data_IF_003504465776
#
_entry.id   IF_003504465776
#
_cell.length_a   1.000
_cell.length_b   1.000
_cell.length_c   1.000
_cell.angle_alpha   90.00
_cell.angle_beta   90.00
_cell.angle_gamma   90.00
#
_symmetry.space_group_name_H-M   'P 1'
#
loop_
_entity.id
_entity.type
_entity.pdbx_description
1 polymer ?
#
# COMPACT_ATOMS: atom_id res chain seq x y z
N UNK A 1 10.74 11.56 -11.59
CA UNK A 1 11.08 11.61 -10.99
C UNK A 1 12.56 11.64 -10.40
N UNK A 2 12.65 12.20 -9.98
CA UNK A 2 13.23 12.79 -9.78
C UNK A 2 13.17 13.29 -8.92
N UNK A 3 12.88 13.99 -9.32
CA UNK A 3 13.81 13.57 -8.70
C UNK A 3 13.79 13.77 -7.59
N UNK A 4 13.87 13.70 -7.48
CA UNK A 4 14.78 13.29 -6.42
C UNK A 4 15.36 11.88 -6.20
N UNK A 5 17.11 12.12 -5.75
CA UNK A 5 18.09 11.28 -5.56
C UNK A 5 17.68 10.18 -4.15
N UNK A 6 16.98 11.20 -3.19
CA UNK A 6 16.61 10.33 -2.04
C UNK A 6 15.52 9.22 -2.37
N UNK A 7 14.92 9.37 -3.27
CA UNK A 7 14.07 8.80 -4.28
C UNK A 7 14.24 7.36 -4.56
N UNK A 8 15.46 7.66 -4.77
CA UNK A 8 16.00 6.30 -5.87
C UNK A 8 16.52 5.39 -4.59
N UNK A 9 17.18 6.10 -3.65
CA UNK A 9 17.64 5.74 -2.64
C UNK A 9 16.99 4.74 -1.67
N UNK A 10 15.50 5.50 -1.59
CA UNK A 10 14.51 4.75 -0.70
C UNK A 10 13.83 3.82 -1.44
N UNK A 11 14.01 4.26 -2.93
CA UNK A 11 13.50 2.87 -3.67
C UNK A 11 14.24 1.60 -3.43
N UNK A 12 15.39 1.73 -3.63
CA UNK A 12 16.41 0.37 -3.18
C UNK A 12 16.49 -0.27 -2.04
N UNK A 13 16.44 0.78 -1.15
CA UNK A 13 16.16 0.13 0.75
C UNK A 13 14.88 -0.85 0.60
N UNK A 14 13.48 0.06 0.07
CA UNK A 14 12.46 -0.72 -0.14
C UNK A 14 12.39 -1.96 -0.97
N UNK A 15 13.20 -2.45 -2.73
CA UNK A 15 13.27 -3.58 -3.05
C UNK A 15 14.39 -4.32 -2.70
N UNK A 16 15.11 -4.11 -1.89
CA UNK A 16 15.73 -5.40 -0.84
C UNK A 16 15.12 -5.68 0.49
N UNK A 17 14.71 -5.19 0.79
CA UNK A 17 13.12 -5.01 1.80
C UNK A 17 12.03 -5.90 1.25
N UNK A 18 11.63 -6.09 0.50
CA UNK A 18 10.89 -6.13 -0.29
C UNK A 18 10.62 -8.33 -0.92
N UNK A 19 11.89 -8.53 -1.13
CA UNK A 19 12.16 -9.91 -1.13
C UNK A 19 12.14 -10.61 -0.31
N UNK A 20 12.32 -9.87 1.03
CA UNK A 20 12.33 -10.65 1.79
C UNK A 20 10.79 -10.62 2.83
N UNK A 21 10.22 -9.93 2.29
CA UNK A 21 8.57 -10.26 3.06
C UNK A 21 7.51 -10.89 1.99
N UNK A 22 6.65 -11.08 2.75
CA UNK A 22 5.27 -11.98 1.65
C UNK A 22 4.75 -10.81 1.51
N UNK A 23 3.77 -11.08 0.40
CA UNK A 23 2.62 -10.39 -0.44
C UNK A 23 2.27 -9.36 0.98
N UNK A 24 1.36 -10.13 1.72
CA UNK A 24 0.85 -9.36 2.69
C UNK A 24 1.69 -8.43 3.62
N UNK A 25 2.50 -8.92 4.02
CA UNK A 25 3.50 -7.99 4.58
C UNK A 25 4.30 -6.89 3.83
N UNK A 26 4.21 -6.72 2.67
CA UNK A 26 4.63 -5.96 1.75
C UNK A 26 3.69 -4.66 2.03
N UNK A 27 2.12 -5.03 1.37
CA UNK A 27 1.16 -4.20 1.66
C UNK A 27 1.08 -3.14 2.91
N UNK A 28 0.77 -4.13 3.92
CA UNK A 28 1.16 -3.13 5.38
C UNK A 28 2.47 -2.52 5.25
N UNK A 29 3.02 -3.08 5.14
CA UNK A 29 4.59 -2.08 4.95
C UNK A 29 4.11 -0.78 4.61
N UNK A 30 3.83 -0.57 3.20
CA UNK A 30 3.36 0.55 2.69
C UNK A 30 2.59 1.39 2.73
N UNK A 31 0.92 0.22 3.65
CA UNK A 31 0.11 1.10 4.07
C UNK A 31 0.89 1.81 5.26
N UNK A 32 1.45 1.65 6.38
CA UNK A 32 2.31 2.25 7.19
C UNK A 32 2.49 3.10 7.02
N UNK A 33 3.60 3.41 5.79
CA UNK A 33 4.34 4.33 5.71
C UNK A 33 3.45 5.67 5.17
N UNK A 34 2.32 5.27 4.10
CA UNK A 34 1.99 5.97 3.37
C UNK A 34 0.21 5.83 3.05
N UNK A 35 -0.78 6.12 3.60
CA UNK A 35 -1.86 5.39 3.07
C UNK A 35 -2.74 5.50 1.72
N UNK A 36 -2.69 4.99 1.30
CA UNK A 36 -2.94 4.57 0.24
C UNK A 36 -4.54 3.65 -0.21
N UNK A 37 -5.03 3.96 -1.71
CA UNK A 37 -5.75 3.34 -2.37
C UNK A 37 -4.92 1.83 -2.72
N UNK A 38 -5.80 0.65 -2.54
CA UNK A 38 -5.09 -0.44 -3.24
C UNK A 38 -4.80 -0.41 -5.28
N UNK A 39 -5.29 0.48 -5.53
CA UNK A 39 -5.06 1.07 -6.92
C UNK A 39 -3.29 1.36 -6.26
N UNK A 40 -2.67 2.44 -5.87
CA UNK A 40 -1.87 2.88 -5.86
C UNK A 40 -0.65 1.91 -4.95
N UNK A 41 -1.12 0.92 -4.62
CA UNK A 41 -0.23 0.20 -3.70
C UNK A 41 0.00 -0.90 -4.70
N UNK A 42 -1.03 -1.71 -5.82
CA UNK A 42 -1.03 -2.30 -6.85
C UNK A 42 0.10 -1.60 -7.63
N UNK A 43 0.28 -0.40 -8.51
CA UNK A 43 0.94 -0.07 -8.63
C UNK A 43 2.42 0.25 -8.26
N UNK A 44 2.75 0.46 -7.05
CA UNK A 44 3.58 0.52 -6.64
C UNK A 44 4.37 -0.55 -6.17
N UNK A 45 3.92 -1.85 -5.81
CA UNK A 45 5.04 -2.61 -5.16
C UNK A 45 4.40 -4.35 -6.61
N UNK A 46 3.90 -3.48 -7.64
CA UNK A 46 4.04 -4.21 -8.90
C UNK A 46 3.13 -5.47 -8.96
N UNK A 47 2.20 -5.30 -8.31
CA UNK A 47 1.41 -6.68 -8.02
C UNK A 47 -0.15 -6.49 -8.79
N UNK A 48 -0.91 -8.02 -8.98
CA UNK A 48 -1.64 -7.51 -9.79
C UNK A 48 -2.71 -6.59 -8.17
N UNK A 49 -4.08 -6.19 -9.09
CA UNK A 49 -4.63 -5.68 -8.50
C UNK A 49 -5.75 -6.04 -6.90
N UNK A 50 -5.72 -7.72 -7.88
CA UNK A 50 -6.58 -8.57 -6.78
C UNK A 50 -5.73 -8.92 -5.80
N UNK A 51 -4.68 -8.98 -6.31
CA UNK A 51 -3.98 -9.50 -4.74
C UNK A 51 -3.66 -8.28 -3.79
N UNK A 52 -4.02 -7.32 -4.24
CA UNK A 52 -3.58 -6.18 -3.04
C UNK A 52 -4.79 -6.15 -2.57
N UNK A 53 -5.79 -5.97 -3.60
CA UNK A 53 -7.46 -6.19 -2.75
C UNK A 53 -7.47 -7.35 -1.42
N UNK A 54 -6.93 -8.60 -1.74
CA UNK A 54 -7.11 -9.38 -0.92
C UNK A 54 -6.40 -9.36 0.24
N UNK A 55 -4.79 -8.42 0.11
CA UNK A 55 -3.95 -8.83 1.12
C UNK A 55 -4.61 -7.58 2.02
N UNK A 56 -5.28 -6.34 1.65
CA UNK A 56 -5.84 -5.36 2.10
C UNK A 56 -7.29 -6.21 3.25
N UNK A 57 -7.95 -6.76 2.47
CA UNK A 57 -8.89 -7.54 3.22
C UNK A 57 -8.29 -8.46 4.41
N UNK A 58 -7.31 -8.77 4.50
CA UNK A 58 -7.08 -9.72 5.18
C UNK A 58 -6.33 -8.77 6.09
N UNK A 59 -5.66 -7.45 6.15
CA UNK A 59 -5.32 -6.93 7.40
C UNK A 59 -5.87 -6.46 7.83
N UNK A 60 -7.20 -6.03 6.98
CA UNK A 60 -8.37 -5.11 7.75
C UNK A 60 -8.93 -6.22 8.55
N UNK A 61 -9.53 -7.67 8.44
CA UNK A 61 -9.55 -8.66 9.06
C UNK A 61 -8.57 -8.94 10.83
N UNK A 62 -7.48 -8.81 10.12
CA UNK A 62 -6.49 -8.78 11.59
C UNK A 62 -6.48 -7.78 12.18
N UNK A 63 -6.91 -6.45 11.72
CA UNK A 63 -7.30 -5.33 12.66
C UNK A 63 -5.76 -4.53 12.23
N UNK A 64 -5.07 -4.59 11.56
CA UNK A 64 -3.95 -3.98 11.15
C UNK A 64 -3.62 -2.57 10.27
N UNK A 65 -5.03 -2.47 9.22
CA UNK A 65 -5.32 -1.62 9.29
C UNK A 65 -6.98 -1.79 8.36
N UNK A 66 -7.05 -0.04 8.40
CA UNK A 66 -8.36 0.25 8.56
C UNK A 66 -8.75 1.07 7.46
N UNK A 67 -10.31 1.48 6.76
CA UNK A 67 -10.56 2.27 6.02
C UNK A 67 -10.61 3.55 6.88
N UNK A 68 -9.96 4.49 6.25
CA UNK A 68 -9.76 5.70 6.35
C UNK A 68 -10.85 6.62 6.89
N UNK A 69 -12.21 6.41 5.96
CA UNK A 69 -13.53 6.98 5.87
C UNK A 69 -13.61 8.00 4.56
N UNK A 70 -12.22 8.08 3.99
CA UNK A 70 -11.93 8.85 2.75
C UNK A 70 -11.57 7.98 1.59
N UNK A 71 -11.78 9.20 0.68
CA UNK A 71 -12.13 8.06 -0.70
C UNK A 71 -11.00 8.88 -1.55
N UNK A 72 -10.76 8.64 -2.57
CA UNK A 72 -9.89 9.18 -3.71
C UNK A 72 -10.45 8.52 -5.14
N UNK A 73 -10.40 9.42 -6.24
CA UNK A 73 -11.08 9.34 -7.55
C UNK A 73 -9.68 8.42 -8.21
N UNK A 74 -9.82 7.12 -9.11
CA UNK A 74 -8.67 6.61 -9.73
C UNK A 74 -8.56 6.64 -11.08
N UNK A 75 -7.35 6.66 -11.54
CA UNK A 75 -7.35 6.92 -12.80
C UNK A 75 -8.41 6.49 -14.04
N UNK A 76 -8.94 5.10 -13.09
CA UNK A 76 -10.50 4.45 -14.29
C UNK A 76 -11.39 5.10 -14.14
N UNK A 77 -11.60 6.68 -13.17
CA UNK A 77 -13.02 7.00 -13.01
C UNK A 77 -13.82 6.49 -11.77
N UNK A 78 -13.41 5.78 -10.83
CA UNK A 78 -13.85 5.31 -10.03
C UNK A 78 -13.45 5.81 -8.84
N UNK A 79 -14.01 5.85 -7.73
CA UNK A 79 -13.36 6.08 -6.20
C UNK A 79 -13.26 4.73 -5.36
N UNK A 80 -11.82 4.92 -4.61
CA UNK A 80 -11.54 3.80 -4.02
C UNK A 80 -11.01 4.12 -2.44
N UNK A 81 -11.57 3.40 -1.78
CA UNK A 81 -11.20 3.59 -0.29
C UNK A 81 -9.49 3.54 -0.09
N UNK A 82 -9.06 4.80 0.56
CA UNK A 82 -7.71 4.86 1.00
C UNK A 82 -7.55 4.01 2.15
N UNK A 83 -7.06 3.47 2.23
CA UNK A 83 -6.25 2.59 3.66
C UNK A 83 -5.20 3.29 4.04
N UNK A 84 -5.30 2.42 5.68
CA UNK A 84 -4.25 3.54 6.31
C UNK A 84 -3.92 2.66 7.93
N UNK A 85 -2.90 2.67 8.33
CA UNK A 85 -2.75 2.03 9.42
C UNK A 85 -3.88 1.95 10.72
N UNK A 86 -4.23 0.94 11.00
CA UNK A 86 -4.91 0.78 12.24
C UNK A 86 -4.22 0.93 13.45
N UNK A 87 -4.32 2.22 14.34
CA UNK A 87 -3.76 2.98 15.42
C UNK A 87 -4.27 1.84 16.53
N UNK A 88 -3.64 1.18 17.42
CA UNK A 88 -3.81 0.12 18.50
C UNK A 88 -3.56 0.41 19.62
N UNK A 89 -4.35 1.10 20.59
CA UNK A 89 -3.96 1.29 21.48
C UNK A 89 -4.06 0.14 22.89
#
# INVERSE_FOLDING_TARGET
>A
YQAHNYTDTSKSAWANKKDKLTKREQVYEYVKTQASTNYEISDELEMPLSSVTARCRELQILGLVEDSGKRKQTPYGKTAIIWQKKDQQ
#
